data_IF_921108880986
#
_entry.id   IF_921108880986
#
_cell.length_a   1.000
_cell.length_b   1.000
_cell.length_c   1.000
_cell.angle_alpha   90.00
_cell.angle_beta   90.00
_cell.angle_gamma   90.00
#
_symmetry.space_group_name_H-M   'P 1'
#
loop_
_entity.id
_entity.type
_entity.pdbx_description
1 polymer ?
#
# COMPACT_ATOMS: atom_id res chain seq x y z
N UNK A 1 -5.43 -12.20 0.48
CA UNK A 1 -5.45 -10.98 0.00
C UNK A 1 -4.08 -10.32 -0.62
N UNK A 2 -2.84 -10.73 -0.92
CA UNK A 2 -2.11 -10.66 -1.43
C UNK A 2 -2.46 -11.34 -2.86
N UNK A 3 -2.52 -12.23 -2.95
CA UNK A 3 -3.04 -12.84 -4.42
C UNK A 3 -4.18 -11.48 -5.17
N UNK A 4 -5.21 -11.48 -4.27
CA UNK A 4 -6.48 -10.07 -4.71
C UNK A 4 -6.02 -9.03 -5.42
N UNK A 5 -4.50 -8.82 -4.45
CA UNK A 5 -4.05 -7.24 -4.12
C UNK A 5 -3.35 -7.94 -6.22
N UNK A 6 -2.76 -8.56 -6.15
CA UNK A 6 -1.42 -9.02 -7.39
C UNK A 6 -2.68 -9.25 -8.87
N UNK A 7 -3.96 -8.96 -8.85
CA UNK A 7 -5.07 -9.05 -10.07
C UNK A 7 -4.47 -7.46 -10.46
N UNK A 8 -4.18 -6.42 -9.73
CA UNK A 8 -4.08 -5.19 -10.43
C UNK A 8 -3.04 -4.53 -11.01
N UNK A 9 -3.32 -4.43 -12.21
CA UNK A 9 -2.30 -4.25 -13.61
C UNK A 9 -1.51 -2.91 -12.82
N UNK A 10 -0.03 -3.02 -12.62
CA UNK A 10 0.83 -1.85 -12.66
C UNK A 10 0.82 -1.61 -10.87
N UNK A 11 0.23 -2.99 -10.45
CA UNK A 11 0.31 -2.80 -8.69
C UNK A 11 0.08 -1.28 -8.07
N UNK A 12 -1.21 -0.57 -7.83
CA UNK A 12 -1.23 1.15 -7.97
C UNK A 12 -1.23 0.84 -6.27
N UNK A 13 -0.75 2.60 -5.61
CA UNK A 13 -0.32 2.32 -4.40
C UNK A 13 -1.92 2.38 -3.27
N UNK A 14 -1.53 1.46 -2.27
CA UNK A 14 -2.22 1.35 -1.93
C UNK A 14 -2.51 1.34 -0.01
N UNK A 15 -3.51 1.99 0.75
CA UNK A 15 -3.92 2.14 2.04
C UNK A 15 -4.02 1.05 2.89
N UNK A 16 -3.44 0.64 3.84
CA UNK A 16 -3.68 -0.10 5.02
C UNK A 16 -4.63 0.49 6.13
N UNK A 17 -5.77 0.08 6.37
CA UNK A 17 -7.22 1.02 6.98
C UNK A 17 -7.16 0.30 8.06
N UNK A 18 -7.52 -1.24 7.51
CA UNK A 18 -7.95 -2.11 9.26
C UNK A 18 -6.78 -3.09 9.61
N UNK A 19 -6.97 -3.72 10.57
CA UNK A 19 -6.28 -4.92 11.24
C UNK A 19 -5.43 -4.69 12.37
N UNK A 20 -4.79 -5.64 13.17
CA UNK A 20 -3.75 -5.21 13.95
C UNK A 20 -2.44 -4.48 13.70
N UNK A 21 -1.94 -3.68 14.32
CA UNK A 21 -0.58 -3.09 13.95
C UNK A 21 0.54 -3.82 13.33
N UNK A 22 0.65 -5.36 13.80
CA UNK A 22 1.67 -5.80 13.42
C UNK A 22 1.05 -6.70 11.91
N UNK A 23 0.22 -7.34 11.84
CA UNK A 23 -0.45 -7.87 10.46
C UNK A 23 -0.51 -6.57 9.58
N UNK A 24 -1.03 -5.15 9.99
CA UNK A 24 -0.77 -4.39 9.00
C UNK A 24 0.58 -4.07 8.36
N UNK A 25 1.49 -3.97 9.39
CA UNK A 25 3.08 -4.30 8.76
C UNK A 25 3.75 -5.15 8.21
N UNK A 26 3.05 -6.61 8.48
CA UNK A 26 3.60 -7.45 7.76
C UNK A 26 2.89 -7.62 6.20
N UNK A 27 1.72 -7.26 6.41
CA UNK A 27 0.86 -7.16 4.70
C UNK A 27 1.53 -5.90 3.96
N UNK A 28 1.76 -5.19 4.77
CA UNK A 28 2.72 -3.91 3.78
C UNK A 28 4.27 -4.16 2.98
N UNK A 29 5.00 -5.15 4.20
CA UNK A 29 6.05 -5.44 3.59
C UNK A 29 6.13 -6.80 3.02
N UNK A 30 5.09 -7.32 2.75
CA UNK A 30 4.59 -8.31 1.87
C UNK A 30 4.13 -7.72 0.57
N UNK A 31 3.44 -6.93 0.84
CA UNK A 31 3.30 -6.35 -0.70
C UNK A 31 4.29 -5.59 -1.39
N UNK A 32 4.78 -5.50 -0.66
CA UNK A 32 6.36 -4.12 -0.55
C UNK A 32 7.03 -5.31 -1.87
N UNK A 33 7.45 -6.08 -1.18
CA UNK A 33 8.41 -7.10 -1.70
C UNK A 33 7.97 -7.99 -2.48
N UNK A 34 7.09 -8.70 -2.98
CA UNK A 34 5.98 -9.24 -3.74
C UNK A 34 5.50 -8.75 -4.76
N UNK A 35 4.96 -7.60 -4.94
CA UNK A 35 4.35 -6.70 -5.96
C UNK A 35 5.10 -5.64 -6.52
N UNK A 36 5.77 -5.52 -5.94
CA UNK A 36 6.85 -3.77 -5.91
C UNK A 36 5.81 -2.71 -5.71
N UNK A 37 4.58 -2.77 -5.10
CA UNK A 37 3.12 -2.43 -4.88
C UNK A 37 3.95 -0.69 -3.37
N UNK A 38 3.45 0.38 -4.18
CA UNK A 38 4.09 1.34 -3.27
C UNK A 38 2.37 1.24 -2.13
N UNK A 39 2.77 1.00 -0.74
CA UNK A 39 1.94 0.20 0.35
C UNK A 39 2.17 0.96 1.45
N UNK A 40 1.28 1.40 2.11
CA UNK A 40 1.40 2.12 3.64
C UNK A 40 0.48 1.94 4.59
N UNK A 41 0.60 2.08 5.84
CA UNK A 41 -0.71 1.68 6.89
C UNK A 41 -0.88 3.09 6.74
N UNK A 42 -2.35 3.90 6.91
CA UNK A 42 -3.29 4.98 7.30
C UNK A 42 -2.93 5.30 8.83
N UNK A 43 -2.56 6.29 9.03
CA UNK A 43 -2.47 6.75 10.49
C UNK A 43 -4.12 7.45 11.08
N UNK A 44 -4.33 7.48 12.04
CA UNK A 44 -5.89 7.69 12.46
C UNK A 44 -6.22 9.75 12.35
N UNK A 45 -6.97 9.82 11.24
CA UNK A 45 -7.31 11.32 11.18
C UNK A 45 -6.27 11.57 10.22
N UNK A 46 -5.19 10.70 9.39
CA UNK A 46 -4.47 11.25 8.25
C UNK A 46 -5.51 11.99 7.33
N UNK A 47 -5.13 13.28 6.45
CA UNK A 47 -5.45 13.72 5.44
C UNK A 47 -4.44 13.40 4.23
N UNK A 48 -5.14 12.75 3.33
CA UNK A 48 -4.16 12.31 2.19
C UNK A 48 -4.54 12.93 1.00
N UNK A 49 -3.62 13.69 -0.37
CA UNK A 49 -4.13 13.67 -1.65
C UNK A 49 -3.63 13.15 -2.51
N UNK A 50 -4.48 12.64 -2.91
CA UNK A 50 -4.74 11.36 -4.05
C UNK A 50 -4.15 11.63 -4.89
N UNK A 51 -3.23 12.65 -5.09
CA UNK A 51 -2.76 13.43 -6.61
C UNK A 51 -1.54 12.86 -6.89
N UNK A 52 -0.84 13.14 -4.94
CA UNK A 52 0.56 13.16 -4.64
C UNK A 52 0.60 11.01 -3.75
N UNK A 53 -0.49 10.98 -4.48
CA UNK A 53 -0.48 9.26 -3.82
C UNK A 53 0.37 8.15 -4.00
N UNK A 54 0.94 8.95 -5.52
CA UNK A 54 1.90 8.21 -6.17
C UNK A 54 2.61 9.06 -7.31
N UNK A 55 4.33 8.93 -6.17
CA UNK A 55 5.39 10.21 -7.18
C UNK A 55 6.77 9.04 -6.55
N UNK A 56 7.27 7.82 -7.20
CA UNK A 56 8.04 7.53 -6.96
C UNK A 56 8.41 6.85 -8.40
N UNK A 57 8.40 7.64 -9.21
CA UNK A 57 9.45 7.47 -10.85
C UNK A 57 10.14 8.64 -11.23
N UNK A 58 10.79 8.74 -10.36
CA UNK A 58 11.81 9.26 -11.12
C UNK A 58 12.23 8.72 -12.58
N UNK A 59 11.90 10.17 -13.72
CA UNK A 59 12.55 10.00 -15.17
C UNK A 59 14.06 9.90 -15.06
#
# INVERSE_FOLDING_TARGET
LSDWYGGFEGHPPALLVHGEPEAATELQRHLHTTHTAPVRVARLGERIDLAQLAVSSRF
#
